data_IF_838166089060
#
_entry.id   IF_838166089060
#
_cell.length_a   1.000
_cell.length_b   1.000
_cell.length_c   1.000
_cell.angle_alpha   90.00
_cell.angle_beta   90.00
_cell.angle_gamma   90.00
#
_symmetry.space_group_name_H-M   'P 1'
#
loop_
_entity.id
_entity.type
_entity.pdbx_description
1 polymer ?
#
# COMPACT_ATOMS: atom_id res chain seq x y z
N UNK A 1 8.39 5.94 -6.89
CA UNK A 1 7.39 6.12 -7.73
C UNK A 1 7.76 5.76 -9.28
N UNK A 2 7.11 5.25 -9.93
CA UNK A 2 6.94 4.36 -10.93
C UNK A 2 7.04 4.32 -12.19
N UNK A 3 5.93 5.92 -12.55
CA UNK A 3 5.63 5.90 -14.11
C UNK A 3 5.89 7.67 -13.78
N UNK A 4 7.30 7.74 -13.99
CA UNK A 4 7.55 9.22 -14.22
C UNK A 4 7.08 10.28 -15.60
N UNK A 5 7.19 9.26 -16.94
CA UNK A 5 7.39 10.02 -17.52
C UNK A 5 5.85 10.24 -17.69
N UNK A 6 4.70 9.63 -17.78
CA UNK A 6 2.99 10.12 -16.74
C UNK A 6 3.01 11.39 -16.62
N UNK A 7 3.79 11.08 -15.35
CA UNK A 7 3.73 12.69 -14.30
C UNK A 7 4.01 13.85 -14.83
N UNK A 8 5.02 13.68 -15.45
CA UNK A 8 5.72 14.65 -16.22
C UNK A 8 4.39 15.51 -17.34
N UNK A 9 3.98 14.29 -18.09
CA UNK A 9 2.81 14.37 -18.70
C UNK A 9 1.04 15.12 -18.13
N UNK A 10 1.65 14.86 -16.74
CA UNK A 10 0.06 15.06 -16.13
C UNK A 10 -1.18 13.73 -16.61
N UNK A 11 -0.72 13.00 -17.03
CA UNK A 11 -1.49 11.75 -17.41
C UNK A 11 -1.49 10.77 -16.18
N UNK A 12 -2.38 9.67 -16.27
CA UNK A 12 -2.36 8.05 -15.42
C UNK A 12 -1.42 7.31 -16.51
N UNK A 13 -1.47 7.24 -17.57
CA UNK A 13 -0.77 5.86 -18.33
C UNK A 13 -0.11 6.66 -19.59
N UNK A 14 0.76 6.41 -19.58
CA UNK A 14 1.50 6.44 -21.32
C UNK A 14 1.81 5.59 -22.47
N UNK A 15 2.65 4.52 -21.52
CA UNK A 15 2.28 2.97 -22.09
C UNK A 15 1.38 1.93 -21.52
N UNK A 16 0.39 2.26 -21.09
CA UNK A 16 -0.86 1.55 -20.20
C UNK A 16 -0.71 1.37 -18.96
N UNK A 17 -1.27 0.89 -18.35
CA UNK A 17 -1.58 0.62 -17.04
C UNK A 17 -0.84 0.02 -16.19
N UNK A 18 0.92 0.36 -16.27
CA UNK A 18 1.79 -0.06 -15.08
C UNK A 18 1.43 -0.94 -13.96
N UNK A 19 0.44 -0.71 -13.14
CA UNK A 19 0.11 -1.14 -11.88
C UNK A 19 -1.22 -2.26 -12.26
N UNK A 20 -1.09 -2.46 -13.70
CA UNK A 20 -1.91 -4.16 -14.29
C UNK A 20 -1.03 -5.21 -14.58
N UNK A 21 0.27 -4.20 -14.71
CA UNK A 21 1.72 -5.44 -15.41
C UNK A 21 2.46 -6.67 -14.45
N UNK A 22 2.81 -6.21 -13.32
CA UNK A 22 3.48 -6.97 -11.95
C UNK A 22 3.01 -8.70 -12.26
N UNK A 23 4.08 -9.44 -12.44
CA UNK A 23 4.31 -10.66 -12.64
C UNK A 23 3.49 -11.37 -13.73
N UNK A 24 3.53 -10.54 -14.98
CA UNK A 24 3.03 -11.03 -16.02
C UNK A 24 4.41 -11.24 -17.14
N UNK A 25 4.79 -12.09 -18.34
CA UNK A 25 5.76 -12.10 -19.01
C UNK A 25 6.17 -10.98 -19.57
N UNK A 26 6.78 -9.59 -18.96
CA UNK A 26 7.25 -8.94 -19.53
C UNK A 26 8.53 -8.87 -20.00
N UNK A 27 8.97 -8.98 -21.59
CA UNK A 27 10.37 -9.34 -21.36
C UNK A 27 10.98 -7.64 -21.79
N UNK A 28 10.04 -6.42 -21.99
CA UNK A 28 11.00 -5.32 -22.52
C UNK A 28 10.08 -3.67 -21.58
N UNK A 29 9.73 -4.17 -20.80
CA UNK A 29 9.37 -2.98 -19.48
C UNK A 29 10.86 -2.64 -18.60
N UNK A 30 11.51 -1.74 -19.01
CA UNK A 30 12.54 -1.49 -17.93
C UNK A 30 12.62 -1.09 -16.74
N UNK A 31 11.15 -0.50 -16.29
CA UNK A 31 10.84 0.16 -15.14
C UNK A 31 10.26 -1.20 -14.38
N UNK A 32 9.15 -1.98 -14.63
CA UNK A 32 9.14 -3.24 -13.91
C UNK A 32 10.03 -4.22 -14.06
N UNK A 33 11.06 -4.23 -14.99
CA UNK A 33 12.40 -5.45 -14.52
C UNK A 33 13.28 -5.12 -13.09
N UNK A 34 13.40 -3.49 -13.21
CA UNK A 34 13.89 -2.38 -12.26
C UNK A 34 12.95 -2.81 -11.04
N UNK A 35 12.08 -3.09 -11.07
CA UNK A 35 11.45 -3.11 -9.49
C UNK A 35 11.35 -4.63 -9.11
N UNK A 36 11.21 -5.45 -10.53
CA UNK A 36 11.21 -6.72 -9.52
C UNK A 36 12.29 -7.55 -9.41
N UNK A 37 13.39 -6.80 -9.89
CA UNK A 37 14.88 -6.86 -9.08
C UNK A 37 15.01 -6.68 -7.76
N UNK A 38 15.05 -5.21 -7.67
CA UNK A 38 15.10 -4.79 -6.24
C UNK A 38 14.17 -5.32 -5.78
N UNK A 39 12.94 -5.69 -5.49
CA UNK A 39 12.06 -6.98 -4.60
C UNK A 39 12.66 -8.29 -4.74
N UNK A 40 12.91 -8.71 -5.85
CA UNK A 40 13.42 -10.23 -5.73
C UNK A 40 15.33 -10.11 -5.17
N UNK A 41 15.56 -9.30 -5.15
CA UNK A 41 17.19 -9.12 -4.27
C UNK A 41 16.91 -9.10 -2.99
N UNK A 42 15.84 -8.72 -1.89
CA UNK A 42 14.92 -8.23 -1.19
C UNK A 42 14.18 -8.84 -0.49
N UNK A 43 14.03 -9.39 0.44
CA UNK A 43 12.51 -9.85 1.15
C UNK A 43 11.89 -8.63 2.12
N UNK A 44 11.27 -8.29 1.16
CA UNK A 44 10.08 -7.26 2.02
C UNK A 44 8.84 -8.23 2.62
N UNK A 45 9.17 -7.48 4.17
CA UNK A 45 7.61 -7.70 4.76
C UNK A 45 7.14 -6.83 4.64
N UNK A 46 7.24 -5.60 5.19
CA UNK A 46 5.78 -4.96 4.57
C UNK A 46 5.82 -3.69 3.29
N UNK A 47 4.88 -4.11 2.71
CA UNK A 47 4.46 -2.72 1.71
C UNK A 47 3.73 -2.26 1.20
N UNK A 48 3.57 -1.15 1.09
CA UNK A 48 2.62 -0.20 0.88
C UNK A 48 3.12 0.94 -0.40
N UNK A 49 1.90 0.97 -1.26
CA UNK A 49 1.88 1.41 -2.42
C UNK A 49 0.65 2.90 -2.07
N UNK A 50 0.96 3.86 -2.69
CA UNK A 50 0.40 5.17 -2.72
C UNK A 50 -0.02 5.39 -3.93
N UNK A 51 -1.68 5.72 -3.86
CA UNK A 51 -2.04 6.17 -5.00
C UNK A 51 -3.65 7.14 -4.63
N UNK A 52 -3.69 8.01 -5.32
CA UNK A 52 -4.62 9.11 -5.28
C UNK A 52 -6.01 8.69 -6.36
N UNK A 53 -7.16 8.69 -5.53
CA UNK A 53 -8.48 8.27 -6.33
C UNK A 53 -9.34 9.03 -5.55
N UNK A 54 -10.71 9.15 -6.31
CA UNK A 54 -12.12 9.95 -6.39
C UNK A 54 -12.15 9.81 -5.16
N UNK A 55 -12.19 9.01 -4.50
CA UNK A 55 -12.54 8.67 -3.12
C UNK A 55 -12.72 9.89 -1.61
N UNK A 56 -13.89 10.10 -0.88
CA UNK A 56 -14.58 11.25 -0.19
C UNK A 56 -13.62 10.80 1.44
N UNK A 57 -12.47 10.20 1.77
CA UNK A 57 -11.40 9.88 2.65
C UNK A 57 -10.85 9.03 1.69
N UNK A 58 -9.65 8.35 3.05
CA UNK A 58 -8.53 7.65 2.88
C UNK A 58 -9.45 6.26 2.80
N UNK A 59 -8.44 5.27 1.90
CA UNK A 59 -8.91 4.17 2.43
C UNK A 59 -7.22 3.24 1.99
N UNK A 60 -7.73 1.94 2.33
CA UNK A 60 -6.45 0.88 2.39
C UNK A 60 -7.32 -0.62 1.45
N UNK A 61 -6.53 -0.86 0.18
CA UNK A 61 -6.39 -1.83 -0.20
C UNK A 61 -5.63 -3.20 0.52
N UNK A 62 -5.90 -4.35 0.93
CA UNK A 62 -5.03 -5.17 1.53
C UNK A 62 -4.96 -6.49 1.55
N UNK A 63 -3.73 -7.22 1.46
CA UNK A 63 -3.58 -8.47 1.54
C UNK A 63 -2.57 -8.62 3.04
N UNK A 64 -3.40 -9.80 3.80
CA UNK A 64 -2.56 -10.20 4.67
C UNK A 64 -1.99 -11.54 4.90
N UNK A 65 -0.88 -12.30 4.71
CA UNK A 65 -0.55 -13.40 5.15
C UNK A 65 -0.20 -14.06 6.61
N UNK A 66 -0.49 -15.12 7.05
CA UNK A 66 0.61 -15.71 7.92
C UNK A 66 1.70 -15.41 7.54
N UNK A 67 2.78 -15.03 8.25
CA UNK A 67 4.20 -14.42 8.41
C UNK A 67 4.44 -15.37 8.93
N UNK A 68 5.88 -16.16 8.09
CA UNK A 68 6.68 -16.87 8.97
C UNK A 68 8.58 -16.09 8.95
N UNK A 69 8.72 -16.28 9.66
CA UNK A 69 10.32 -15.45 10.24
C UNK A 69 10.90 -16.72 10.85
N UNK A 70 11.70 -16.99 9.82
CA UNK A 70 12.39 -18.41 9.93
C UNK A 70 11.82 -19.68 10.13
N UNK A 71 12.18 -20.40 11.50
CA UNK A 71 11.22 -21.00 12.23
C UNK A 71 9.56 -20.86 12.97
N UNK A 72 9.45 -19.59 13.32
CA UNK A 72 8.48 -19.11 14.02
C UNK A 72 7.29 -18.34 13.02
N UNK A 73 6.32 -19.09 12.97
CA UNK A 73 5.00 -18.78 12.55
C UNK A 73 4.57 -16.98 13.45
N UNK A 74 4.41 -16.49 12.97
CA UNK A 74 4.13 -14.65 13.32
C UNK A 74 2.27 -14.39 12.93
N UNK A 75 1.47 -14.38 14.11
CA UNK A 75 0.20 -13.90 13.64
C UNK A 75 0.20 -12.29 13.81
N UNK A 76 0.01 -11.42 12.58
CA UNK A 76 0.04 -10.23 12.56
C UNK A 76 -1.03 -9.36 12.91
N UNK A 77 -1.15 -8.36 13.50
CA UNK A 77 -2.40 -7.98 14.06
C UNK A 77 -2.69 -7.14 13.03
N UNK A 78 -4.37 -6.73 13.04
CA UNK A 78 -4.60 -6.07 12.07
C UNK A 78 -4.58 -4.62 11.85
N UNK A 79 -3.05 -4.60 11.55
CA UNK A 79 -2.45 -3.36 10.75
C UNK A 79 -3.24 -2.03 10.27
N UNK A 80 -4.25 -2.15 9.20
CA UNK A 80 -4.73 -1.39 8.29
C UNK A 80 -5.79 -0.57 9.47
N UNK A 81 -6.18 -1.79 10.34
CA UNK A 81 -7.63 -1.17 11.19
C UNK A 81 -6.63 -0.08 12.95
N UNK A 82 -5.34 -0.64 12.90
CA UNK A 82 -4.70 0.30 13.62
C UNK A 82 -4.30 1.67 12.80
N UNK A 83 -3.90 1.62 11.95
CA UNK A 83 -4.00 2.83 10.92
C UNK A 83 -5.11 3.74 10.69
N UNK A 84 -6.31 3.24 10.52
CA UNK A 84 -7.48 3.83 10.11
C UNK A 84 -7.86 4.51 12.05
N UNK A 85 -7.48 3.50 13.13
CA UNK A 85 -7.70 4.28 14.18
C UNK A 85 -7.02 5.35 14.44
N UNK A 86 -5.54 5.43 14.20
CA UNK A 86 -4.38 6.62 14.69
C UNK A 86 -5.23 7.86 13.66
N UNK A 87 -5.75 7.33 12.18
CA UNK A 87 -6.07 8.20 11.31
C UNK A 87 -7.80 9.23 11.95
N UNK A 88 -8.01 8.49 12.76
CA UNK A 88 -10.00 8.82 13.40
C UNK A 88 -8.96 9.82 14.59
N UNK A 89 -8.41 9.31 15.59
CA UNK A 89 -7.59 10.54 16.31
C UNK A 89 -7.26 11.69 16.01
N UNK A 90 -6.97 11.55 14.75
CA UNK A 90 -5.67 13.03 14.06
C UNK A 90 -7.06 13.17 13.37
N UNK A 91 -8.61 13.46 13.10
CA UNK A 91 -9.42 13.67 12.73
C UNK A 91 -9.25 13.82 11.15
N UNK A 92 -9.02 12.88 10.81
CA UNK A 92 -8.65 12.59 9.28
C UNK A 92 -10.09 12.14 8.68
N UNK A 93 -10.50 12.20 7.31
CA UNK A 93 -11.62 11.47 6.77
C UNK A 93 -11.09 10.44 6.45
N UNK A 94 -12.01 9.11 6.93
CA UNK A 94 -11.83 7.61 6.02
C UNK A 94 -13.09 7.22 5.36
N UNK A 95 -12.64 6.74 4.44
CA UNK A 95 -13.38 6.48 3.94
C UNK A 95 -14.92 5.59 4.35
N UNK A 96 -16.16 5.48 3.87
CA UNK A 96 -16.98 4.92 4.57
C UNK A 96 -17.59 4.20 3.55
N UNK A 97 -17.63 3.33 2.31
CA UNK A 97 -18.16 2.03 1.96
C UNK A 97 -19.36 3.33 0.99
N UNK A 98 -19.97 4.05 0.92
CA UNK A 98 -21.10 4.65 0.26
C UNK A 98 -20.12 4.96 -1.53
N UNK A 99 -20.39 3.82 -2.42
CA UNK A 99 -19.90 3.93 -3.53
C UNK A 99 -19.32 2.26 -4.02
N UNK A 100 -20.05 2.05 -5.12
CA UNK A 100 -19.99 1.11 -6.03
C UNK A 100 -18.59 0.90 -6.70
N UNK A 101 -18.60 -0.44 -6.86
CA UNK A 101 -17.21 -1.00 -7.52
C UNK A 101 -15.65 -0.71 -6.83
N UNK A 102 -15.70 -0.76 -5.48
CA UNK A 102 -14.66 -1.27 -4.69
C UNK A 102 -13.06 -2.48 -5.44
N UNK A 103 -13.23 -2.98 -6.15
CA UNK A 103 -12.47 -4.33 -6.62
C UNK A 103 -12.01 -5.08 -5.26
N UNK A 104 -12.67 -4.45 -4.10
CA UNK A 104 -12.46 -5.87 -3.14
C UNK A 104 -14.11 -5.42 -2.12
N UNK A 105 -13.53 -6.88 -0.75
CA UNK A 105 -14.55 -6.47 0.53
C UNK A 105 -14.40 -5.90 1.17
N UNK A 106 -14.93 -4.65 1.55
CA UNK A 106 -14.77 -4.06 3.05
C UNK A 106 -14.98 -4.36 4.07
N UNK A 107 -13.81 -4.58 4.78
CA UNK A 107 -13.80 -5.39 6.09
C UNK A 107 -13.73 -4.56 7.01
N UNK A 108 -13.69 -3.63 7.18
CA UNK A 108 -14.26 -2.31 8.08
C UNK A 108 -13.80 -0.79 7.19
N UNK A 109 -14.23 0.15 8.51
CA UNK A 109 -14.31 1.49 7.69
C UNK A 109 -13.19 2.14 7.35
N UNK A 110 -12.62 2.07 5.64
CA UNK A 110 -11.22 2.43 5.40
C UNK A 110 -10.75 1.40 4.96
N UNK A 111 -10.98 0.47 5.08
CA UNK A 111 -10.08 -1.12 5.07
C UNK A 111 -10.81 -2.16 4.25
N UNK A 112 -10.62 -2.26 3.12
CA UNK A 112 -10.84 -3.06 1.96
C UNK A 112 -9.52 -4.52 2.04
N UNK A 113 -10.22 -5.71 2.10
CA UNK A 113 -9.84 -6.68 1.49
C UNK A 113 -9.93 -7.22 -0.05
N UNK A 114 -8.62 -7.54 -0.84
CA UNK A 114 -8.31 -7.94 -1.59
C UNK A 114 -8.14 -8.90 -1.99
N UNK A 115 -8.77 -9.95 -3.24
CA UNK A 115 -8.69 -11.41 -3.58
C UNK A 115 -6.87 -11.14 -3.96
N UNK A 116 -5.90 -11.89 -2.90
CA UNK A 116 -4.91 -12.33 -3.24
C UNK A 116 -4.87 -13.42 -4.36
N UNK A 117 -5.71 -13.38 -5.25
CA UNK A 117 -5.69 -14.24 -6.67
C UNK A 117 -5.56 -13.23 -7.92
N UNK A 118 -6.17 -11.97 -7.73
CA UNK A 118 -6.28 -11.09 -8.16
C UNK A 118 -4.19 -10.82 -8.76
N UNK A 119 -4.03 -10.74 -10.40
CA UNK A 119 -2.97 -11.14 -11.04
C UNK A 119 -2.91 -9.70 -11.89
N UNK A 120 -1.53 -9.00 -11.55
CA UNK A 120 -1.02 -7.86 -12.39
C UNK A 120 -0.82 -7.01 -11.74
N UNK A 121 -1.29 -6.72 -10.41
CA UNK A 121 -1.32 -5.56 -9.27
C UNK A 121 -0.33 -5.49 -8.88
N UNK A 122 0.66 -4.32 -8.05
CA UNK A 122 1.96 -4.26 -7.52
C UNK A 122 2.30 -4.92 -6.24
N UNK A 123 1.16 -4.50 -5.50
CA UNK A 123 0.39 -5.01 -3.97
C UNK A 123 0.11 -6.91 -4.09
N UNK A 124 -0.27 -6.91 -5.36
CA UNK A 124 -0.43 -8.44 -5.68
C UNK A 124 1.05 -9.19 -5.79
N UNK A 125 1.79 -8.38 -6.31
CA UNK A 125 3.20 -9.34 -6.30
C UNK A 125 3.68 -9.41 -5.36
N UNK A 126 3.97 -8.31 -4.78
CA UNK A 126 4.41 -8.03 -3.57
C UNK A 126 4.12 -8.86 -2.57
N UNK A 127 2.66 -9.41 -2.46
CA UNK A 127 1.93 -10.62 -1.55
C UNK A 127 2.64 -11.68 -1.90
N UNK A 128 2.60 -12.37 -3.25
CA UNK A 128 3.19 -13.18 -3.70
C UNK A 128 4.93 -13.93 -3.48
N UNK A 129 5.71 -12.22 -3.45
CA UNK A 129 6.82 -12.82 -2.96
C UNK A 129 7.42 -12.40 -1.51
N UNK A 130 5.77 -12.59 -0.48
CA UNK A 130 6.63 -12.78 0.47
C UNK A 130 6.17 -11.97 1.82
N UNK A 131 5.63 -10.73 0.95
CA UNK A 131 5.21 -9.55 1.93
C UNK A 131 4.23 -9.99 3.03
N UNK A 132 4.48 -9.83 4.02
CA UNK A 132 3.66 -10.01 5.61
C UNK A 132 2.47 -9.44 5.45
N UNK A 133 2.34 -8.23 4.89
CA UNK A 133 1.21 -7.19 4.81
C UNK A 133 1.84 -6.80 3.71
N UNK A 134 1.10 -6.09 3.03
CA UNK A 134 1.14 -5.57 1.07
C UNK A 134 -0.38 -4.74 1.07
N UNK A 135 -0.26 -3.50 0.65
CA UNK A 135 -1.33 -2.64 1.01
C UNK A 135 -1.27 -1.46 0.06
N UNK A 136 -2.32 -1.12 -0.87
CA UNK A 136 -2.52 -0.05 -1.29
C UNK A 136 -3.06 1.11 -0.43
N UNK A 137 -2.00 2.11 -0.07
CA UNK A 137 -2.92 3.61 0.59
C UNK A 137 -3.61 4.66 -0.84
N UNK A 138 -5.06 4.67 -0.47
CA UNK A 138 -5.92 5.69 -1.58
C UNK A 138 -6.60 6.90 -0.58
N UNK A 139 -5.80 8.35 -1.22
CA UNK A 139 -6.02 9.65 -0.19
C UNK A 139 -6.47 10.11 -1.12
N UNK A 140 -7.31 10.86 -1.03
CA UNK A 140 -8.19 11.92 -2.11
C UNK A 140 -7.31 12.56 -3.35
N UNK A 141 -7.76 11.98 -4.37
CA UNK A 141 -6.98 12.98 -5.38
C UNK A 141 -7.50 14.54 -5.91
N UNK A 142 -8.80 14.90 -5.19
CA UNK A 142 -9.51 15.94 -5.39
C UNK A 142 -8.75 17.39 -4.09
N UNK A 143 -8.07 16.39 -3.54
CA UNK A 143 -7.52 17.44 -2.66
C UNK A 143 -6.59 18.86 -3.16
N UNK A 144 -6.74 20.04 -3.32
CA UNK A 144 -6.42 21.19 -3.77
C UNK A 144 -5.16 21.54 -3.72
N UNK A 145 -4.44 21.14 -2.09
CA UNK A 145 -3.21 21.96 -1.72
C UNK A 145 -1.87 20.51 -1.69
N UNK A 146 -0.75 20.64 -1.67
CA UNK A 146 -0.20 19.82 -2.01
C UNK A 146 0.41 19.79 -0.41
N UNK A 147 0.30 20.42 0.70
CA UNK A 147 0.51 20.18 1.52
C UNK A 147 -0.76 19.23 2.71
N UNK A 148 -1.84 19.30 2.05
CA UNK A 148 -3.01 18.53 2.76
C UNK A 148 -2.87 17.28 1.92
N UNK A 149 -2.10 16.64 0.33
CA UNK A 149 -2.06 15.65 0.07
C UNK A 149 -1.22 14.98 1.12
N UNK A 150 -0.01 15.49 1.07
CA UNK A 150 1.38 15.48 2.06
C UNK A 150 0.42 14.83 3.29
N UNK A 151 -0.26 15.38 3.84
CA UNK A 151 -0.46 15.13 5.13
C UNK A 151 -1.67 13.99 4.91
N UNK A 152 -2.25 13.44 4.16
CA UNK A 152 -3.05 12.60 3.81
C UNK A 152 -2.04 11.25 3.29
N UNK A 153 -0.65 11.55 3.05
CA UNK A 153 0.01 10.40 2.74
C UNK A 153 0.99 10.18 3.74
N UNK A 154 1.84 10.86 4.31
CA UNK A 154 2.78 10.59 5.17
C UNK A 154 2.14 10.36 6.58
N UNK A 155 1.17 10.47 7.15
CA UNK A 155 0.39 10.38 8.18
C UNK A 155 -0.25 8.73 8.55
N UNK A 156 -0.93 8.48 7.62
CA UNK A 156 -0.69 6.74 7.00
C UNK A 156 0.19 5.93 7.11
N UNK A 157 1.52 6.23 6.59
CA UNK A 157 2.78 5.82 6.15
C UNK A 157 3.47 5.98 7.36
N UNK A 158 3.62 6.58 7.95
CA UNK A 158 3.97 6.85 9.55
C UNK A 158 3.29 5.94 10.54
N UNK A 159 2.18 5.76 10.85
CA UNK A 159 0.87 5.13 11.37
C UNK A 159 1.48 3.52 11.15
N UNK A 160 1.42 2.97 9.74
CA UNK A 160 1.76 1.81 9.30
C UNK A 160 3.28 1.49 9.68
N UNK A 161 3.96 2.29 9.06
CA UNK A 161 5.40 1.84 9.63
C UNK A 161 5.32 1.22 10.95
N UNK A 162 5.14 2.89 12.14
CA UNK A 162 5.49 2.17 13.57
C UNK A 162 4.97 1.14 14.13
N UNK A 163 3.54 0.61 13.50
CA UNK A 163 2.85 -0.68 14.12
C UNK A 163 3.71 -1.65 13.63
N UNK A 164 3.96 -2.04 12.13
CA UNK A 164 4.55 -2.89 11.65
C UNK A 164 6.20 -2.74 12.23
N UNK A 165 6.80 -1.89 12.58
CA UNK A 165 8.03 -2.27 13.13
C UNK A 165 7.99 -2.04 14.99
N UNK A 166 6.80 -2.31 15.48
CA UNK A 166 6.59 -2.31 16.57
C UNK A 166 6.21 -3.98 17.22
N UNK A 167 6.30 -4.22 16.27
CA UNK A 167 6.17 -5.78 16.03
C UNK A 167 7.76 -6.36 16.71
N UNK A 168 8.25 -6.08 16.21
CA UNK A 168 9.91 -6.82 15.84
C UNK A 168 11.12 -5.25 16.66
N UNK A 169 11.62 -6.04 17.74
CA UNK A 169 12.45 -5.51 18.28
C UNK A 169 13.88 -4.87 17.64
N UNK A 170 14.00 -5.87 16.63
CA UNK A 170 15.16 -5.03 15.31
C UNK A 170 14.76 -4.08 15.09
N UNK A 171 13.61 -3.31 14.85
CA UNK A 171 13.15 -2.33 14.35
C UNK A 171 12.67 -1.12 14.98
N UNK A 172 12.61 -1.85 16.60
CA UNK A 172 12.94 0.00 17.83
C UNK A 172 13.55 0.92 17.41
N UNK A 173 14.75 0.45 16.72
CA UNK A 173 15.81 1.93 16.29
C UNK A 173 15.09 2.76 15.27
N UNK A 174 14.21 2.52 14.46
CA UNK A 174 13.57 2.47 13.28
C UNK A 174 12.51 3.63 13.92
N UNK A 175 12.06 3.63 15.20
CA UNK A 175 10.78 4.37 15.74
C UNK A 175 11.53 5.62 16.92
N UNK A 176 12.02 5.50 17.21
CA UNK A 176 13.15 6.08 18.32
C UNK A 176 13.66 7.90 17.63
N UNK A 177 13.87 7.76 16.74
CA UNK A 177 13.99 8.97 15.87
C UNK A 177 13.79 9.43 15.96
N UNK A 178 12.47 9.91 15.97
CA UNK A 178 11.59 11.60 15.90
C UNK A 178 10.62 11.87 17.06
#
# INVERSE_FOLDING_TARGET
MVNLQAIEQGQRNVDGDIGRQFGKKHQDDPVLRMVERIVGDRPVDFFVDVHGERFKGVCFYVQEQTYKRGRKKVELPQIPEMIVKDLKQKSMKIYSGRGNNLGGTLRSQGVIQTDAREKGTFESYMYRNGAAVSMTLEYPAGLKRCDTRRKYVYVPLESGIRHFAGLFPEYKDVIRKR
#
